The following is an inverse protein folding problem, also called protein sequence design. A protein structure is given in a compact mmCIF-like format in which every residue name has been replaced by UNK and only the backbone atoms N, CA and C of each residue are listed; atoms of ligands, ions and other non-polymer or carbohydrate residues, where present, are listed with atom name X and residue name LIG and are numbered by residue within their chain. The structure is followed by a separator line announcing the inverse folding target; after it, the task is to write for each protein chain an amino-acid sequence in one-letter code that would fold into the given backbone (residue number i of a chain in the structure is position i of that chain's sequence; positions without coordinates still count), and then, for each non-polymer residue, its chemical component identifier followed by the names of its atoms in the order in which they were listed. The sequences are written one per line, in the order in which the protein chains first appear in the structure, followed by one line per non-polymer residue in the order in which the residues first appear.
data_IF_316778953183
#
_entry.id   IF_316778953183
#
_cell.length_a   1.000
_cell.length_b   1.000
_cell.length_c   1.000
_cell.angle_alpha   90.00
_cell.angle_beta   90.00
_cell.angle_gamma   90.00
#
_symmetry.space_group_name_H-M   'P 1'
#
loop_
_entity.id
_entity.type
_entity.pdbx_description
1 polymer ?
#
# COMPACT_ATOMS: atom_id res chain seq x y z
N UNK A 1 -8.10 27.60 -3.45
CA UNK A 1 -8.41 27.39 -2.01
C UNK A 1 -7.57 26.48 -1.51
N UNK A 2 -6.56 26.52 -0.40
CA UNK A 2 -5.98 25.28 0.07
C UNK A 2 -6.50 24.28 0.25
N UNK A 3 -6.22 23.09 0.49
CA UNK A 3 -6.90 22.22 0.74
C UNK A 3 -7.07 21.64 2.07
N UNK A 4 -7.98 21.57 2.95
CA UNK A 4 -7.85 21.39 4.26
C UNK A 4 -7.35 19.95 4.71
N UNK A 5 -6.67 20.26 5.46
CA UNK A 5 -5.49 19.00 6.07
C UNK A 5 -6.68 17.65 6.65
N UNK A 6 -6.34 16.66 6.15
CA UNK A 6 -7.25 15.47 6.58
C UNK A 6 -6.28 14.09 6.20
N UNK A 7 -5.95 13.35 7.34
CA UNK A 7 -5.28 12.22 7.26
C UNK A 7 -5.54 11.21 8.81
N UNK A 8 -5.66 10.24 8.31
CA UNK A 8 -6.39 9.01 9.29
C UNK A 8 -5.51 8.03 8.90
N UNK A 9 -4.57 8.01 8.64
CA UNK A 9 -3.87 6.67 8.04
C UNK A 9 -2.71 6.53 9.12
N UNK A 10 -2.79 6.70 10.61
CA UNK A 10 -2.26 5.96 11.57
C UNK A 10 -2.61 6.35 12.80
N UNK A 11 -1.56 5.50 13.80
CA UNK A 11 -2.13 5.52 15.07
C UNK A 11 -1.89 6.82 15.57
N UNK A 12 -1.12 7.40 15.07
CA UNK A 12 -0.71 8.59 15.88
C UNK A 12 -1.66 9.86 15.44
N UNK A 13 -3.09 9.17 14.80
CA UNK A 13 -3.70 10.92 14.51
C UNK A 13 -4.60 11.49 15.78
N UNK A 14 -4.56 12.78 15.95
CA UNK A 14 -4.60 13.38 16.77
C UNK A 14 -5.92 13.07 17.40
N UNK A 15 -6.36 12.41 18.48
CA UNK A 15 -6.89 12.04 19.85
C UNK A 15 -7.92 10.98 18.85
N UNK A 16 -7.47 10.35 18.04
CA UNK A 16 -8.22 9.00 17.02
C UNK A 16 -9.09 9.83 15.83
N UNK A 17 -9.45 11.05 15.84
CA UNK A 17 -10.15 11.92 15.05
C UNK A 17 -9.64 12.29 13.41
N UNK A 18 -7.87 11.96 13.14
CA UNK A 18 -7.49 12.62 12.32
C UNK A 18 -6.52 13.56 12.50
N UNK A 19 -5.59 13.87 11.83
CA UNK A 19 -4.96 15.15 11.54
C UNK A 19 -5.80 15.97 10.95
N UNK A 20 -6.25 17.37 11.03
CA UNK A 20 -7.07 18.06 10.24
C UNK A 20 -6.04 19.64 11.16
N UNK A 21 -4.81 19.58 11.50
CA UNK A 21 -4.18 21.00 11.87
C UNK A 21 -3.57 21.87 10.41
N UNK A 22 -2.34 21.93 10.65
CA UNK A 22 -1.47 22.64 9.29
C UNK A 22 -1.05 21.17 8.11
N UNK A 23 -0.70 20.81 9.44
CA UNK A 23 0.48 19.26 8.87
C UNK A 23 -0.04 18.28 9.62
N UNK A 24 0.39 16.70 9.22
CA UNK A 24 -0.20 15.71 9.98
C UNK A 24 1.18 15.69 11.05
N UNK A 25 0.83 15.17 12.11
CA UNK A 25 1.43 14.82 13.41
C UNK A 25 3.34 14.20 12.76
N UNK A 26 3.28 13.58 11.62
CA UNK A 26 4.77 13.09 11.34
C UNK A 26 5.09 14.35 10.13
N UNK A 27 4.74 15.69 9.93
CA UNK A 27 4.94 16.88 9.53
C UNK A 27 4.16 16.56 7.88
N UNK A 28 3.50 16.10 7.43
CA UNK A 28 3.06 15.39 6.49
C UNK A 28 2.09 16.30 5.85
N UNK A 29 2.23 17.19 4.44
CA UNK A 29 1.41 18.16 4.23
C UNK A 29 -0.37 18.20 3.79
N UNK A 30 -0.81 19.04 3.64
CA UNK A 30 -2.64 18.40 3.26
C UNK A 30 -2.37 17.77 1.75
N UNK A 31 -1.24 18.24 0.74
CA UNK A 31 -0.87 17.65 -0.70
C UNK A 31 -1.25 16.17 -0.67
N UNK A 32 -0.05 16.06 -0.21
CA UNK A 32 1.19 14.72 0.43
C UNK A 32 -0.28 13.87 1.17
N UNK A 33 -1.24 14.03 1.96
CA UNK A 33 -2.29 13.13 2.05
C UNK A 33 -3.41 12.93 1.33
N UNK A 34 -3.44 14.15 0.35
CA UNK A 34 -4.54 13.99 -0.65
C UNK A 34 -3.89 13.29 -1.54
N UNK A 35 -2.43 12.98 -2.33
CA UNK A 35 -1.80 12.62 -2.94
C UNK A 35 -2.28 11.06 -3.01
N UNK A 36 -1.79 10.97 -1.38
CA UNK A 36 -2.05 9.40 -1.05
C UNK A 36 -3.21 8.56 -0.80
N UNK A 37 -4.34 8.94 -0.64
CA UNK A 37 -5.53 8.95 -0.90
C UNK A 37 -6.31 8.56 -2.10
N UNK A 38 -5.70 9.46 -3.15
CA UNK A 38 -6.15 9.39 -4.68
C UNK A 38 -5.78 8.24 -5.15
N UNK A 39 -3.66 7.78 -4.79
CA UNK A 39 -3.36 6.76 -5.23
C UNK A 39 -4.16 5.77 -4.81
N UNK A 40 -4.55 5.71 -3.60
CA UNK A 40 -5.55 4.26 -2.72
C UNK A 40 -6.75 4.11 -3.56
N UNK A 41 -7.32 5.12 -3.73
CA UNK A 41 -8.89 5.15 -4.85
C UNK A 41 -8.46 4.18 -5.97
N UNK A 42 -7.08 5.25 -6.58
CA UNK A 42 -7.01 4.23 -7.54
C UNK A 42 -6.03 2.94 -7.92
N UNK A 43 -5.35 2.36 -6.89
CA UNK A 43 -5.19 1.60 -6.68
C UNK A 43 -6.61 0.79 -6.73
N UNK A 44 -7.99 0.59 -5.76
CA UNK A 44 -9.19 0.22 -5.47
C UNK A 44 -9.09 0.16 -7.13
N UNK A 45 -9.77 0.91 -7.46
CA UNK A 45 -10.00 1.28 -9.26
C UNK A 45 -9.75 0.02 -10.02
N UNK A 46 -7.81 0.09 -10.10
CA UNK A 46 -7.35 -0.87 -10.92
C UNK A 46 -7.66 -1.99 -10.14
N UNK A 47 -7.49 -2.53 -9.30
CA UNK A 47 -7.95 -3.96 -8.49
C UNK A 47 -9.41 -4.53 -8.76
N UNK A 48 -10.41 -3.80 -8.78
CA UNK A 48 -11.82 -3.86 -9.34
C UNK A 48 -11.89 -4.31 -10.91
N UNK A 49 -11.03 -3.72 -11.27
CA UNK A 49 -10.83 -3.31 -12.64
C UNK A 49 -9.99 -5.26 -13.21
N UNK A 50 -9.11 -5.43 -12.82
CA UNK A 50 -8.84 -7.36 -12.92
C UNK A 50 -9.56 -7.94 -12.25
N UNK A 51 -10.72 -7.77 -11.50
CA UNK A 51 -11.76 -8.78 -11.23
C UNK A 51 -12.30 -9.46 -12.54
N UNK A 52 -12.99 -8.63 -13.46
CA UNK A 52 -12.77 -8.82 -14.75
C UNK A 52 -12.52 -8.88 -16.05
N UNK A 53 -10.94 -8.47 -15.80
CA UNK A 53 -9.64 -8.81 -16.77
C UNK A 53 -8.65 -9.24 -16.53
N UNK A 54 -7.37 -9.68 -17.41
CA UNK A 54 -6.49 -10.68 -16.90
C UNK A 54 -5.50 -9.34 -16.39
N UNK A 55 -5.33 -9.58 -14.98
CA UNK A 55 -3.73 -8.94 -14.77
C UNK A 55 -2.50 -9.14 -15.42
N UNK A 56 -1.51 -8.42 -15.46
CA UNK A 56 -0.13 -8.62 -15.84
C UNK A 56 1.17 -8.56 -14.72
N UNK A 57 2.03 -9.20 -15.18
CA UNK A 57 2.96 -8.81 -14.25
C UNK A 57 3.10 -7.12 -13.64
N UNK A 58 3.08 -5.99 -14.59
CA UNK A 58 3.35 -4.41 -14.61
C UNK A 58 1.91 -4.17 -13.79
N UNK A 59 0.67 -4.92 -13.53
CA UNK A 59 -0.32 -4.91 -12.50
C UNK A 59 0.12 -5.32 -11.39
N UNK A 60 0.72 -6.65 -11.38
CA UNK A 60 0.90 -6.54 -9.63
C UNK A 60 1.86 -6.01 -8.96
N UNK A 61 3.20 -5.62 -9.95
CA UNK A 61 4.15 -4.53 -9.51
C UNK A 61 3.57 -3.33 -9.20
N UNK A 62 2.22 -2.83 -9.77
CA UNK A 62 2.28 -1.45 -9.59
C UNK A 62 0.93 -1.57 -8.12
N UNK A 63 0.71 -2.52 -7.98
CA UNK A 63 -0.36 -2.66 -6.47
C UNK A 63 0.57 -2.33 -5.45
N UNK A 64 1.45 -3.31 -5.62
CA UNK A 64 2.87 -3.19 -4.58
C UNK A 64 3.29 -2.22 -4.36
N UNK A 65 3.74 -1.58 -5.30
CA UNK A 65 4.98 -0.79 -5.21
C UNK A 65 3.49 1.17 -4.84
N UNK A 66 2.49 0.97 -5.04
CA UNK A 66 1.46 2.01 -4.54
C UNK A 66 1.28 1.93 -2.96
N UNK A 67 0.58 0.75 -2.82
CA UNK A 67 0.62 0.10 -1.31
C UNK A 67 1.67 0.47 -0.45
N UNK A 68 2.89 0.50 -0.82
CA UNK A 68 4.23 0.71 -0.18
C UNK A 68 4.31 2.03 0.30
N UNK A 69 3.86 2.78 -1.19
CA UNK A 69 4.34 4.13 -0.96
C UNK A 69 3.81 4.94 -0.19
N UNK A 70 2.46 4.19 -0.10
CA UNK A 70 1.18 4.53 1.18
C UNK A 70 1.81 4.61 2.08
N UNK A 71 2.70 3.75 2.77
CA UNK A 71 2.85 3.25 4.00
C UNK A 71 3.16 4.39 5.35
N UNK A 72 2.88 4.94 5.82
CA UNK A 72 2.71 5.76 6.96
C UNK A 72 4.46 6.43 7.36
N UNK A 73 4.93 7.55 6.96
CA UNK A 73 6.38 7.75 7.10
C UNK A 73 7.41 7.19 5.82
N UNK A 74 6.89 6.83 4.48
CA UNK A 74 7.93 6.00 3.99
C UNK A 74 7.91 7.24 2.78
N UNK A 75 6.87 7.98 1.73
CA UNK A 75 7.27 8.56 1.18
C UNK A 75 6.06 10.15 1.16
N UNK A 76 7.22 11.15 1.23
CA UNK A 76 6.66 12.39 1.30
C UNK A 76 6.93 13.32 0.01
N UNK A 77 7.27 12.60 -1.18
CA UNK A 77 7.90 13.18 -2.46
C UNK A 77 5.95 13.04 -3.56
N UNK A 78 5.46 14.06 -3.20
CA UNK A 78 4.32 14.71 -4.46
C UNK A 78 4.37 14.15 -5.19
N UNK A 79 5.41 14.41 -6.31
CA UNK A 79 6.15 14.05 -7.82
C UNK A 79 5.88 12.91 -7.98
N UNK A 80 6.51 12.03 -6.43
CA UNK A 80 6.69 10.65 -6.96
C UNK A 80 5.33 10.28 -7.31
N UNK A 81 4.61 10.12 -5.92
CA UNK A 81 3.22 9.85 -6.29
C UNK A 81 2.41 10.15 -6.96
N UNK A 82 2.40 11.37 -7.69
CA UNK A 82 1.69 11.32 -8.91
C UNK A 82 2.20 11.12 -9.84
N UNK A 83 3.20 10.54 -10.11
CA UNK A 83 4.08 9.73 -11.38
C UNK A 83 3.35 8.48 -10.68
N UNK A 84 3.12 7.83 -9.82
CA UNK A 84 2.51 6.66 -9.26
C UNK A 84 1.33 6.43 -9.89
N UNK A 85 0.34 7.64 -9.68
CA UNK A 85 -1.04 7.83 -9.58
C UNK A 85 -1.48 7.42 -11.19
N UNK A 86 -0.27 8.38 -12.28
CA UNK A 86 -0.65 8.70 -13.86
C UNK A 86 -0.09 6.67 -14.23
N UNK A 87 1.03 5.95 -13.61
CA UNK A 87 1.05 4.92 -13.92
C UNK A 87 -0.10 3.50 -13.60
N UNK A 88 -0.65 4.36 -12.59
CA UNK A 88 -1.69 3.08 -12.44
C UNK A 88 -3.11 3.57 -13.13
N UNK A 89 -2.75 4.84 -13.15
CA UNK A 89 -4.48 5.10 -14.55
C UNK A 89 -3.61 4.13 -15.80
N UNK A 90 -2.87 4.84 -16.61
CA UNK A 90 -2.14 4.15 -17.30
C UNK A 90 -2.85 2.55 -17.50
N UNK A 91 -2.21 2.06 -16.72
CA UNK A 91 -2.18 0.32 -16.90
C UNK A 91 -3.74 -0.16 -16.64
N UNK A 92 -4.39 0.76 -15.97
CA UNK A 92 -6.40 0.61 -15.77
C UNK A 92 -6.42 0.63 -17.32
N UNK A 93 -6.05 1.59 -17.80
CA UNK A 93 -6.50 2.33 -19.24
C UNK A 93 -6.28 1.38 -20.47
N UNK A 94 -4.99 0.35 -20.50
CA UNK A 94 -4.54 -0.55 -20.84
C UNK A 94 -5.25 -1.69 -20.67
N UNK A 95 -5.72 -2.18 -19.56
CA UNK A 95 -6.33 -3.46 -19.38
C UNK A 95 -7.57 -3.06 -19.83
N UNK A 96 -8.43 -2.13 -19.54
CA UNK A 96 -9.98 -2.10 -19.63
C UNK A 96 -10.06 -0.54 -20.92
N UNK A 97 -9.69 -0.41 -21.99
CA UNK A 97 -9.96 0.61 -22.46
C UNK A 97 -11.00 1.05 -22.74
N UNK A 98 -11.68 1.86 -22.52
CA UNK A 98 -12.83 2.49 -22.46
C UNK A 98 -13.62 2.61 -21.35
N UNK A 99 -13.47 1.74 -20.57
CA UNK A 99 -14.33 1.28 -19.53
C UNK A 99 -14.66 2.52 -18.67
N UNK A 100 -14.42 3.66 -19.15
CA UNK A 100 -14.91 4.93 -18.32
C UNK A 100 -16.53 5.34 -19.15
N UNK A 101 -16.80 4.59 -20.05
CA UNK A 101 -18.15 4.58 -21.22
C UNK A 101 -19.18 3.63 -20.72
N UNK A 102 -18.67 3.02 -20.11
CA UNK A 102 -19.65 1.11 -19.99
C UNK A 102 -20.19 1.47 -18.60
N UNK A 103 -21.49 2.21 -18.25
CA UNK A 103 -22.31 2.70 -17.07
C UNK A 103 -22.90 1.33 -16.40
N UNK A 104 -22.84 -0.11 -17.72
CA UNK A 104 -24.19 -0.89 -17.57
C UNK A 104 -23.21 -2.30 -17.41
N UNK A 105 -22.21 -2.99 -16.74
CA UNK A 105 -22.19 -4.44 -17.01
C UNK A 105 -20.69 -4.45 -16.37
N UNK A 106 -19.60 -3.67 -15.79
CA UNK A 106 -18.30 -3.85 -15.72
C UNK A 106 -18.17 -3.95 -13.95
N UNK A 107 -19.38 -3.05 -12.99
CA UNK A 107 -19.20 -2.89 -11.90
C UNK A 107 -18.10 -1.18 -11.78
N UNK A 108 -18.64 -0.83 -10.76
CA UNK A 108 -17.91 0.62 -10.95
C UNK A 108 -16.73 0.43 -10.35
N UNK A 109 -15.87 0.57 -11.48
CA UNK A 109 -14.38 0.32 -11.26
C UNK A 109 -13.61 2.07 -11.36
N UNK A 110 -14.66 2.83 -11.42
CA UNK A 110 -13.91 4.10 -10.67
C UNK A 110 -13.14 3.97 -9.82
N UNK A 111 -12.42 4.95 -9.72
CA UNK A 111 -11.31 5.35 -8.72
C UNK A 111 -12.26 6.14 -7.06
N UNK A 112 -11.87 4.90 -6.08
CA UNK A 112 -12.71 4.80 -4.53
C UNK A 112 -12.71 6.33 -4.46
N UNK A 113 -13.89 7.36 -3.54
CA UNK A 113 -13.65 7.96 -2.64
C UNK A 113 -12.74 7.32 -1.10
N UNK A 114 -11.35 7.89 -0.61
CA UNK A 114 -11.35 7.20 0.71
C UNK A 114 -12.12 7.73 1.56
N UNK A 115 -12.77 9.43 1.27
CA UNK A 115 -13.85 9.53 2.48
C UNK A 115 -14.65 8.64 3.13
N UNK A 116 -15.46 7.96 2.13
CA UNK A 116 -16.24 7.00 2.21
C UNK A 116 -15.91 6.23 2.94
N UNK A 117 -14.58 5.53 3.68
CA UNK A 117 -14.40 4.48 4.50
C UNK A 117 -14.04 5.65 6.22
N UNK A 118 -13.29 7.45 5.88
CA UNK A 118 -12.94 7.78 6.76
C UNK A 118 -14.12 8.30 7.41
N UNK A 119 -15.27 8.42 6.56
CA UNK A 119 -17.03 8.72 7.21
C UNK A 119 -17.69 7.59 7.51
N UNK A 120 -17.46 6.28 7.25
CA UNK A 120 -18.03 5.44 7.68
C UNK A 120 -18.59 5.13 9.24
N UNK A 121 -19.64 4.38 9.30
CA UNK A 121 -19.49 4.17 10.88
C UNK A 121 -18.51 3.42 12.01
N UNK A 122 -18.12 3.90 12.87
CA UNK A 122 -16.44 3.55 13.64
C UNK A 122 -16.28 1.97 13.61
N UNK A 123 -16.90 0.85 13.71
CA UNK A 123 -16.70 -0.67 14.02
C UNK A 123 -16.20 -0.93 11.92
N UNK A 124 -17.32 -0.60 10.88
CA UNK A 124 -16.77 -0.49 9.55
C UNK A 124 -15.44 0.12 9.40
N UNK A 125 -15.36 1.76 9.98
CA UNK A 125 -14.16 1.93 9.86
C UNK A 125 -13.23 1.65 10.12
N UNK A 126 -13.23 1.00 11.27
CA UNK A 126 -12.01 0.37 12.15
C UNK A 126 -11.49 -0.93 11.39
N UNK A 127 -12.64 -1.83 11.12
CA UNK A 127 -11.92 -3.02 10.25
C UNK A 127 -11.61 -3.03 8.78
N UNK A 128 -12.31 -1.67 8.31
CA UNK A 128 -11.65 -2.00 6.46
C UNK A 128 -10.30 -0.63 6.38
N UNK A 129 -10.13 -0.05 8.01
CA UNK A 129 -8.36 0.82 8.12
C UNK A 129 -7.32 -0.51 8.72
N UNK A 130 -8.11 -1.59 9.30
CA UNK A 130 -7.04 -2.64 9.60
C UNK A 130 -6.67 -3.63 8.55
N UNK A 131 -7.63 -3.23 7.43
CA UNK A 131 -7.26 -4.39 6.39
C UNK A 131 -6.33 -3.58 5.51
N UNK A 132 -6.98 -1.98 5.01
CA UNK A 132 -6.07 -1.02 4.51
C UNK A 132 -4.56 -1.07 5.11
N UNK A 133 -4.32 -0.75 6.49
CA UNK A 133 -3.27 -0.69 6.94
C UNK A 133 -2.16 -2.34 6.79
N UNK A 134 -3.24 -3.29 7.03
CA UNK A 134 -2.60 -4.60 7.03
C UNK A 134 -1.85 -4.83 5.63
N UNK A 135 -2.50 -4.60 5.07
CA UNK A 135 -1.93 -4.91 2.95
C UNK A 135 -1.07 -4.08 2.98
N UNK A 136 -1.10 -2.59 3.49
CA UNK A 136 0.21 -1.72 3.41
C UNK A 136 1.39 -2.23 3.69
N UNK A 137 1.29 -2.79 5.03
CA UNK A 137 2.57 -3.13 5.42
C UNK A 137 2.79 -4.64 4.81
N UNK A 138 1.94 -5.59 4.77
CA UNK A 138 2.40 -6.44 3.65
C UNK A 138 3.04 -6.24 2.51
N UNK A 139 2.94 -5.42 1.40
CA UNK A 139 2.97 -4.70 0.25
C UNK A 139 4.32 -4.28 0.48
N UNK A 140 4.83 -3.78 1.67
CA UNK A 140 6.46 -3.36 1.56
C UNK A 140 7.19 -5.47 1.91
N UNK A 141 7.05 -6.11 2.53
CA UNK A 141 7.57 -7.38 2.16
C UNK A 141 7.29 -8.17 0.83
N UNK A 142 6.29 -8.05 0.30
CA UNK A 142 5.96 -8.45 -0.87
C UNK A 142 7.05 -8.07 -1.85
N UNK A 143 7.11 -6.78 -1.91
CA UNK A 143 7.89 -5.63 -2.67
C UNK A 143 9.58 -6.18 -2.49
N UNK A 144 9.60 -5.98 -1.75
CA UNK A 144 11.08 -6.44 -1.48
C UNK A 144 10.98 -8.05 -1.62
N UNK A 145 10.48 -8.74 -1.13
CA UNK A 145 10.69 -10.29 -2.05
C UNK A 145 10.47 -10.13 -3.64
N UNK A 146 9.95 -9.54 -4.37
CA UNK A 146 9.62 -9.13 -5.60
C UNK A 146 10.62 -8.62 -6.02
N UNK A 147 11.48 -7.82 -5.88
CA UNK A 147 13.15 -7.20 -5.82
C UNK A 147 14.11 -8.20 -5.85
N UNK A 148 14.16 -9.16 -4.91
CA UNK A 148 14.75 -10.76 -4.88
C UNK A 148 14.65 -11.50 -6.10
N UNK A 149 13.50 -10.99 -7.05
CA UNK A 149 12.64 -11.82 -7.70
C UNK A 149 12.02 -13.46 -7.10
N UNK A 150 11.44 -13.32 -6.19
CA UNK A 150 10.43 -14.13 -5.20
C UNK A 150 8.98 -13.31 -5.22
N UNK A 151 7.73 -14.13 -5.65
CA UNK A 151 6.71 -13.72 -6.11
C UNK A 151 5.67 -14.82 -5.46
N UNK A 152 4.49 -14.81 -4.93
CA UNK A 152 3.54 -15.52 -4.69
C UNK A 152 2.43 -15.01 -4.95
N UNK A 153 1.71 -16.07 -5.79
CA UNK A 153 0.52 -15.47 -6.31
C UNK A 153 -0.48 -15.64 -5.56
N UNK A 154 -0.70 -16.75 -4.18
CA UNK A 154 -1.99 -16.14 -3.39
C UNK A 154 -1.87 -14.33 -2.73
N UNK A 155 -0.48 -14.79 -2.31
CA UNK A 155 -0.01 -13.10 -1.56
C UNK A 155 -0.42 -12.64 -2.53
N UNK A 156 0.06 -11.91 -3.57
CA UNK A 156 -0.45 -11.24 -5.03
C UNK A 156 -1.92 -11.18 -5.22
N UNK A 157 -3.08 -12.42 -5.42
CA UNK A 157 -4.41 -12.64 -5.63
C UNK A 157 -5.06 -11.73 -4.51
N UNK A 158 -4.39 -12.03 -3.13
CA UNK A 158 -5.20 -11.48 -1.90
C UNK A 158 -5.27 -9.72 -2.28
N UNK A 159 -4.16 -9.33 -2.43
CA UNK A 159 -3.99 -7.65 -2.31
C UNK A 159 -5.10 -7.20 -3.23
N UNK A 160 -5.50 -7.73 -4.78
CA UNK A 160 -6.71 -7.73 -5.37
C UNK A 160 -7.85 -7.65 -4.60
N UNK A 161 -8.18 -8.85 -3.93
CA UNK A 161 -9.29 -9.38 -3.32
C UNK A 161 -9.52 -8.07 -2.05
N UNK A 162 -8.45 -7.76 -0.99
CA UNK A 162 -8.78 -6.63 0.08
C UNK A 162 -8.93 -5.44 -0.14
N UNK A 163 -8.59 -5.34 -1.71
CA UNK A 163 -8.50 -3.39 -2.17
C UNK A 163 -10.01 -3.48 -2.54
N UNK A 164 -10.35 -4.73 -3.41
CA UNK A 164 -11.87 -4.63 -3.92
C UNK A 164 -13.12 -4.49 -2.65
N UNK A 165 -12.39 -5.03 -1.61
CA UNK A 165 -13.80 -5.37 -0.16
C UNK A 165 -13.88 -4.02 0.09
N UNK A 166 -12.82 -2.98 0.19
CA UNK A 166 -12.77 -1.85 0.78
C UNK A 166 -13.96 -1.07 -0.10
N UNK A 167 -14.08 -0.86 -1.42
CA UNK A 167 -15.05 -0.47 -1.82
C UNK A 167 -16.67 -0.92 -1.76
N UNK A 168 -16.56 -2.02 -1.23
CA UNK A 168 -18.04 -2.69 -1.05
C UNK A 168 -18.48 -1.92 0.13
N UNK A 169 -20.22 -2.29 0.51
CA UNK A 169 -20.82 -1.98 1.09
C UNK A 169 -21.05 -2.60 2.61
N UNK A 170 -19.84 -3.63 3.39
CA UNK A 170 -20.30 -4.75 3.86
C UNK A 170 -20.16 -4.16 5.20
N UNK A 171 -20.64 -5.14 6.18
CA UNK A 171 -20.80 -5.35 7.69
C UNK A 171 -19.77 -5.89 8.52
N UNK A 172 -19.69 -5.80 9.58
CA UNK A 172 -18.72 -6.24 10.54
C UNK A 172 -18.66 -7.99 10.25
N UNK A 173 -20.05 -8.70 10.22
CA UNK A 173 -19.63 -10.36 9.75
C UNK A 173 -19.32 -10.73 8.62
N UNK A 174 -18.62 -9.53 7.51
CA UNK A 174 -18.47 -9.89 6.19
C UNK A 174 -16.73 -9.70 6.70
N UNK A 175 -16.77 -8.18 7.33
CA UNK A 175 -15.34 -7.62 7.25
C UNK A 175 -14.02 -8.25 8.11
N UNK A 176 -14.96 -8.81 9.32
CA UNK A 176 -14.09 -9.56 10.33
C UNK A 176 -13.82 -10.49 9.65
N UNK A 177 -14.18 -11.84 8.93
CA UNK A 177 -13.02 -12.55 8.09
C UNK A 177 -11.66 -12.31 7.22
N UNK A 178 -12.33 -11.11 6.70
CA UNK A 178 -10.82 -10.29 5.95
C UNK A 178 -9.98 -10.09 6.86
N UNK A 179 -10.02 -9.54 7.78
CA UNK A 179 -8.95 -9.05 8.98
C UNK A 179 -8.28 -10.27 9.37
N UNK A 180 -8.93 -11.59 9.57
CA UNK A 180 -8.64 -12.64 9.48
C UNK A 180 -7.25 -13.01 8.50
N UNK A 181 -8.00 -13.20 7.70
CA UNK A 181 -7.41 -13.58 6.53
C UNK A 181 -6.35 -12.72 6.31
N UNK A 182 -6.14 -11.05 6.39
CA UNK A 182 -5.09 -10.30 6.46
C UNK A 182 -4.03 -10.93 7.00
N UNK A 183 -4.32 -11.36 8.27
CA UNK A 183 -3.18 -11.51 9.25
C UNK A 183 -2.65 -13.18 8.89
N UNK A 184 -3.51 -13.67 8.42
CA UNK A 184 -2.85 -15.47 7.62
C UNK A 184 -1.87 -15.09 6.52
N UNK A 185 -2.82 -14.37 5.21
CA UNK A 185 -1.56 -14.17 4.32
C UNK A 185 -0.50 -12.94 4.41
N UNK A 186 -0.73 -12.56 5.36
CA UNK A 186 0.62 -11.95 5.67
C UNK A 186 1.52 -12.68 6.65
N UNK A 187 1.43 -13.60 7.34
CA UNK A 187 2.10 -14.71 7.42
C UNK A 187 2.84 -15.34 6.67
N UNK A 188 2.45 -15.21 5.10
CA UNK A 188 2.65 -16.53 4.34
C UNK A 188 3.52 -15.39 3.44
N UNK A 189 3.63 -14.39 3.39
CA UNK A 189 4.31 -12.84 2.96
C UNK A 189 5.70 -12.56 3.80
N UNK A 190 5.46 -13.17 5.59
CA UNK A 190 6.61 -12.91 5.49
C UNK A 190 7.38 -13.85 5.22
N UNK A 191 6.72 -15.00 5.14
CA UNK A 191 7.74 -16.42 4.91
C UNK A 191 7.96 -16.28 3.53
N UNK A 192 7.48 -15.67 2.98
CA UNK A 192 8.04 -15.44 1.44
C UNK A 192 9.52 -14.98 1.53
N UNK A 193 9.40 -13.16 2.20
CA UNK A 193 10.32 -12.41 2.33
C UNK A 193 11.55 -13.46 3.04
N UNK A 194 11.48 -13.78 4.12
CA UNK A 194 12.23 -14.90 5.21
C UNK A 194 13.22 -15.65 3.84
N UNK A 195 12.33 -16.13 3.13
CA UNK A 195 13.15 -17.19 2.35
C UNK A 195 13.61 -16.46 1.53
N UNK A 196 13.25 -15.53 0.47
CA UNK A 196 13.90 -14.30 -0.64
C UNK A 196 14.99 -13.59 0.06
N UNK A 197 15.16 -13.34 1.48
CA UNK A 197 16.59 -13.22 2.17
C UNK A 197 17.36 -14.38 2.57
N UNK A 198 17.36 -15.22 2.86
CA UNK A 198 17.93 -16.03 3.11
C UNK A 198 18.35 -16.89 2.18
N UNK A 199 17.86 -17.02 1.10
CA UNK A 199 18.27 -17.69 0.03
C UNK A 199 19.55 -16.97 -1.11
N UNK A 200 19.42 -15.73 -0.81
CA UNK A 200 19.86 -14.85 -1.59
C UNK A 200 21.03 -13.88 -0.54
N UNK A 201 20.92 -13.70 0.47
CA UNK A 201 22.33 -13.60 1.25
C UNK A 201 22.71 -14.43 2.35
N UNK A 202 22.11 -15.54 2.59
CA UNK A 202 22.60 -16.53 3.13
C UNK A 202 21.35 -16.06 5.02
N UNK A 203 21.68 -17.03 5.52
CA UNK A 203 21.66 -17.20 7.39
C UNK A 203 22.23 -15.70 8.26
N UNK A 204 21.59 -14.69 8.83
CA UNK A 204 22.15 -13.72 9.43
C UNK A 204 23.58 -14.95 10.54
N UNK A 205 24.76 -14.12 10.26
CA UNK A 205 25.45 -14.75 11.44
C UNK A 205 26.34 -13.42 12.08
N UNK A 206 26.21 -13.94 13.70
CA UNK A 206 27.01 -13.09 14.43
C UNK A 206 28.26 -12.75 13.54
N UNK A 207 28.86 -11.09 13.24
CA UNK A 207 30.37 -10.81 13.18
C UNK A 207 30.67 -9.84 14.09
N UNK A 208 32.12 -9.76 14.42
CA UNK A 208 32.45 -8.84 15.24
C UNK A 208 33.17 -7.27 13.99
N UNK A 209 32.13 -6.00 14.92
CA UNK A 209 32.28 -4.95 14.35
C UNK A 209 33.68 -3.94 15.24
N UNK A 210 34.38 -3.69 14.88
CA UNK A 210 35.14 -2.47 15.15
C UNK A 210 34.72 -1.10 16.53
N UNK A 211 34.84 -0.83 17.43
CA UNK A 211 34.11 0.21 17.87
C UNK A 211 35.11 1.55 17.71
N UNK A 212 36.23 1.20 16.68
CA UNK A 212 36.84 2.45 16.61
C UNK A 212 36.93 2.63 15.34
N UNK A 213 36.68 4.49 15.03
CA UNK A 213 36.98 4.76 13.74
C UNK A 213 38.10 4.70 13.43
N UNK A 214 38.98 4.01 12.37
CA UNK A 214 39.74 4.05 11.79
C UNK A 214 40.64 5.11 10.86
N UNK A 215 41.69 5.76 10.40
CA UNK A 215 41.96 6.84 9.80
C UNK A 215 41.69 6.56 8.57
N UNK A 216 40.60 7.51 8.22
CA UNK A 216 39.94 7.60 6.73
C UNK A 216 41.28 8.47 5.78
N UNK A 217 40.40 8.36 4.77
CA UNK A 217 38.87 9.29 4.46
C UNK A 217 37.93 8.47 4.59
N UNK A 218 36.45 8.47 4.40
CA UNK A 218 35.79 7.41 4.54
C UNK A 218 34.60 7.83 3.44
N UNK A 219 33.64 7.09 3.34
CA UNK A 219 32.49 7.23 2.45
C UNK A 219 31.36 6.08 3.48
N UNK A 220 30.89 7.49 3.93
CA UNK A 220 29.58 7.26 4.76
C UNK A 220 28.16 6.65 4.09
N UNK A 221 27.70 4.94 4.11
CA UNK A 221 26.41 4.87 3.68
C UNK A 221 25.70 4.23 4.85
N UNK A 222 24.35 5.30 4.55
CA UNK A 222 23.37 4.99 5.93
C UNK A 222 22.42 4.56 4.75
N UNK A 223 21.40 3.35 5.56
CA UNK A 223 20.20 2.81 4.98
C UNK A 223 20.21 1.56 5.82
N UNK A 224 18.87 1.43 5.62
CA UNK A 224 18.22 -0.50 6.66
C UNK A 224 19.01 -1.30 5.21
N UNK A 225 17.77 -0.96 4.09
CA UNK A 225 18.28 -2.61 3.14
C UNK A 225 19.10 -1.51 1.84
N UNK A 226 19.90 -1.74 1.60
CA UNK A 226 20.88 -1.14 1.06
C UNK A 226 20.95 -1.64 -0.54
N UNK A 227 20.56 -2.89 -0.63
CA UNK A 227 20.43 -3.73 -2.05
C UNK A 227 18.27 -4.10 -2.59
N UNK A 228 18.00 -4.23 -1.36
CA UNK A 228 16.69 -4.26 -1.83
C UNK A 228 15.66 -2.87 -1.85
#
# INVERSE_FOLDING_TARGET
MEKQMFCYQCEQTAGCSGCTGKAGVCGKTARTAGLQDELTGALIGLARTCASNPKTENTDRLILEGLFATVTNVNFDDEAIERLIDKVRAEKEQIAPGCAVCEAKCGNTDEYDMKRIWEAQEDIRSLKSLILFGIRGMAAYAYHAMVLGYVDEEVNTFFYKALSILAEDWGMEELLPVVMETGAVNLKCMELLDRANTETFGNPEPSEVSWKVEKGPFIVVTGHDLYD
#
